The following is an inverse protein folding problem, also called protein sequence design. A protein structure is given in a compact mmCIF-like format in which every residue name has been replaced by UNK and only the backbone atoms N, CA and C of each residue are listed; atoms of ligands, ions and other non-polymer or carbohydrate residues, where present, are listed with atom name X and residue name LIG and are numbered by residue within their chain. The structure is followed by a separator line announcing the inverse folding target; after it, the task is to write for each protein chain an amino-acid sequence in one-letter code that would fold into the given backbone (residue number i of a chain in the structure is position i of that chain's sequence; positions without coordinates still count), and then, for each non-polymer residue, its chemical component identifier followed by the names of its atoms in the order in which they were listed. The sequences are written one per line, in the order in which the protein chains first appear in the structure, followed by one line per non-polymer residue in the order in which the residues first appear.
data_IF_215784370464
#
_entry.id   IF_215784370464
#
_cell.length_a   1.000
_cell.length_b   1.000
_cell.length_c   1.000
_cell.angle_alpha   90.00
_cell.angle_beta   90.00
_cell.angle_gamma   90.00
#
_symmetry.space_group_name_H-M   'P 1'
#
loop_
_entity.id
_entity.type
_entity.pdbx_description
1 polymer ?
#
# COMPACT_ATOMS: atom_id res chain seq x y z
N UNK A 1 10.10 -1.41 -6.35
CA UNK A 1 8.95 -0.99 -6.80
C UNK A 1 7.60 -1.60 -6.60
N UNK A 2 6.45 -0.76 -6.42
CA UNK A 2 5.63 -1.85 -6.24
C UNK A 2 4.37 -1.17 -7.13
N UNK A 3 3.35 -1.20 -8.14
CA UNK A 3 4.30 -3.17 -8.86
C UNK A 3 5.55 -3.33 -9.28
N UNK A 4 6.02 -4.07 -9.75
CA UNK A 4 7.72 -4.25 -9.97
C UNK A 4 7.86 -3.78 -11.29
N UNK A 5 8.47 -2.92 -12.05
CA UNK A 5 8.57 -2.59 -13.60
C UNK A 5 8.34 -3.29 -14.19
N UNK A 6 8.82 -4.39 -14.35
CA UNK A 6 8.27 -5.49 -15.42
C UNK A 6 7.01 -5.06 -15.49
N UNK A 7 5.96 -5.01 -14.71
CA UNK A 7 4.55 -5.26 -14.77
C UNK A 7 3.70 -3.96 -14.60
N UNK A 8 3.97 -3.13 -15.71
CA UNK A 8 3.33 -1.79 -15.85
C UNK A 8 1.55 -1.83 -16.44
N UNK A 9 0.33 -1.53 -15.28
CA UNK A 9 -0.53 -1.39 -15.06
C UNK A 9 -0.77 -0.22 -15.76
N UNK A 10 -0.20 0.77 -16.20
CA UNK A 10 -0.21 2.24 -16.42
C UNK A 10 -1.30 2.67 -17.41
N UNK A 11 -1.64 1.63 -18.37
CA UNK A 11 -2.43 1.64 -19.81
C UNK A 11 -3.72 0.70 -19.17
N UNK A 12 -4.16 -0.01 -17.79
CA UNK A 12 -5.24 -0.21 -18.05
C UNK A 12 -6.12 0.18 -17.48
N UNK A 13 -7.15 0.75 -18.32
CA UNK A 13 -7.77 1.97 -18.00
C UNK A 13 -9.63 0.68 -17.47
N UNK A 14 -9.37 -0.42 -17.44
CA UNK A 14 -10.73 -1.24 -16.92
C UNK A 14 -10.26 -1.43 -16.02
N UNK A 15 -9.58 -1.10 -15.14
CA UNK A 15 -8.95 -1.58 -13.64
C UNK A 15 -9.34 -0.39 -12.67
N UNK A 16 -10.19 -0.60 -11.78
CA UNK A 16 -10.00 0.15 -10.13
C UNK A 16 -8.66 -0.46 -9.48
N UNK A 17 -7.67 0.31 -9.37
CA UNK A 17 -6.38 0.10 -8.58
C UNK A 17 -6.37 1.15 -7.64
N UNK A 18 -6.11 0.34 -6.29
CA UNK A 18 -5.54 1.25 -4.92
C UNK A 18 -4.39 0.52 -4.30
N UNK A 19 -3.35 1.28 -3.83
CA UNK A 19 -2.17 0.99 -3.57
C UNK A 19 -2.39 1.32 -1.71
N UNK A 20 -2.30 0.62 -1.20
CA UNK A 20 -2.47 0.61 0.58
C UNK A 20 -0.69 0.25 0.65
N UNK A 21 -0.08 1.12 1.79
CA UNK A 21 1.05 1.54 2.33
C UNK A 21 1.52 1.79 3.37
N UNK A 22 2.28 1.46 4.32
CA UNK A 22 2.78 2.07 5.45
C UNK A 22 3.39 3.16 5.48
N UNK A 23 3.48 4.20 6.41
CA UNK A 23 4.50 5.38 5.49
C UNK A 23 5.85 5.29 6.26
N UNK A 24 6.15 4.21 7.20
CA UNK A 24 7.53 3.65 8.02
C UNK A 24 7.79 2.66 7.71
N UNK A 25 7.10 2.01 6.15
CA UNK A 25 7.44 0.62 5.64
C UNK A 25 8.92 0.82 5.19
N UNK A 26 9.96 0.30 5.75
CA UNK A 26 11.90 0.07 5.18
C UNK A 26 11.83 -0.54 4.09
N UNK A 27 10.45 -1.73 3.81
CA UNK A 27 11.15 -2.51 2.01
C UNK A 27 10.51 -1.98 1.50
N UNK A 28 9.39 -1.68 1.36
CA UNK A 28 8.49 -0.78 0.17
C UNK A 28 8.36 0.90 0.79
N UNK A 29 9.42 1.30 0.58
CA UNK A 29 9.57 2.62 1.36
C UNK A 29 8.76 3.64 0.48
N UNK A 30 8.13 4.41 1.09
CA UNK A 30 7.38 5.92 0.38
C UNK A 30 7.93 6.24 -1.36
N UNK A 31 9.32 6.42 -0.68
CA UNK A 31 9.75 6.78 -2.19
C UNK A 31 10.29 5.85 -3.07
N UNK A 32 10.01 4.15 -2.93
CA UNK A 32 9.20 3.11 -4.24
C UNK A 32 7.92 3.25 -4.13
N UNK A 33 6.97 3.79 -3.65
CA UNK A 33 5.87 3.53 -4.12
C UNK A 33 5.39 5.17 -5.15
N UNK A 34 5.74 6.30 -4.73
CA UNK A 34 6.28 7.39 -5.87
C UNK A 34 6.44 6.97 -6.55
N UNK A 35 7.79 6.13 -6.92
CA UNK A 35 8.32 6.10 -7.97
C UNK A 35 7.81 4.88 -8.98
N UNK A 36 6.87 4.43 -8.34
CA UNK A 36 5.88 3.18 -9.46
C UNK A 36 4.45 4.19 -9.79
N UNK A 37 4.53 5.25 -9.60
CA UNK A 37 3.37 5.95 -9.74
C UNK A 37 3.02 5.83 -11.24
N UNK A 38 4.01 6.11 -11.79
CA UNK A 38 3.85 6.09 -13.59
C UNK A 38 3.92 4.94 -14.06
N UNK A 39 3.86 3.59 -13.29
CA UNK A 39 3.22 2.59 -13.48
C UNK A 39 2.18 2.16 -13.06
N UNK A 40 1.22 2.96 -12.76
CA UNK A 40 -0.05 2.87 -12.35
C UNK A 40 -1.29 3.64 -12.93
N UNK A 41 -2.61 3.04 -13.27
CA UNK A 41 -3.51 3.93 -13.96
C UNK A 41 -3.70 5.16 -13.24
N UNK A 42 -3.63 6.35 -13.88
CA UNK A 42 -4.05 7.60 -13.32
C UNK A 42 -4.81 7.77 -12.51
N UNK A 43 -5.93 7.17 -12.36
CA UNK A 43 -7.11 7.03 -11.51
C UNK A 43 -6.48 6.01 -10.07
N UNK A 44 -5.55 5.87 -10.16
CA UNK A 44 -5.19 5.00 -8.59
C UNK A 44 -5.56 5.98 -7.51
N UNK A 45 -5.64 5.24 -6.52
CA UNK A 45 -5.90 5.79 -5.07
C UNK A 45 -4.92 5.24 -4.44
N UNK A 46 -4.07 6.11 -3.67
CA UNK A 46 -3.32 5.86 -3.01
C UNK A 46 -3.78 6.22 -1.49
N UNK A 47 -3.52 4.84 -0.55
CA UNK A 47 -3.75 5.22 1.40
C UNK A 47 -2.89 4.59 1.73
N UNK A 48 -1.71 5.88 2.50
CA UNK A 48 -1.04 5.81 3.34
C UNK A 48 -1.59 5.66 4.33
N UNK A 49 -1.01 4.42 5.36
CA UNK A 49 -1.28 4.16 7.03
C UNK A 49 -0.34 4.72 7.63
N UNK A 50 -0.69 5.91 7.94
CA UNK A 50 0.34 6.77 9.26
C UNK A 50 1.15 5.73 10.25
N UNK A 51 2.03 5.88 10.27
CA UNK A 51 3.27 5.07 11.28
C UNK A 51 2.87 3.57 11.37
N UNK A 52 2.43 3.18 10.50
CA UNK A 52 2.25 1.77 9.73
C UNK A 52 3.58 0.91 9.39
N UNK A 53 4.36 0.09 9.31
CA UNK A 53 5.54 -0.57 8.79
C UNK A 53 5.24 -2.00 7.73
N UNK A 54 6.09 -2.48 7.47
CA UNK A 54 5.82 -3.97 6.64
C UNK A 54 5.55 -4.86 7.20
N UNK A 55 6.46 -5.33 8.55
CA UNK A 55 5.89 -6.68 9.34
C UNK A 55 4.71 -6.36 10.40
N UNK A 56 4.35 -5.09 10.43
CA UNK A 56 2.80 -5.28 11.07
C UNK A 56 1.89 -5.63 10.24
N UNK A 57 2.23 -5.07 8.60
CA UNK A 57 0.55 -5.57 7.69
C UNK A 57 1.01 -7.17 7.86
N UNK A 58 2.24 -7.23 7.29
CA UNK A 58 2.05 -8.96 7.18
C UNK A 58 1.68 -9.91 8.40
N UNK A 59 2.06 -9.62 9.47
CA UNK A 59 1.93 -9.83 10.85
C UNK A 59 2.74 -10.90 11.18
N UNK A 60 4.33 -10.92 10.76
CA UNK A 60 5.32 -11.90 11.63
C UNK A 60 6.13 -11.51 12.28
N UNK A 61 5.88 -10.45 12.68
CA UNK A 61 7.18 -10.10 13.75
C UNK A 61 8.32 -9.10 12.96
N UNK A 62 9.02 -8.20 13.81
CA UNK A 62 10.44 -7.42 13.53
C UNK A 62 10.61 -8.06 12.30
N UNK A 63 11.07 -7.62 11.27
CA UNK A 63 12.21 -8.04 9.90
C UNK A 63 13.26 -6.96 9.87
N UNK A 64 14.09 -8.20 9.60
CA UNK A 64 15.69 -6.88 9.11
C UNK A 64 15.41 -6.30 7.96
N UNK A 65 15.76 -4.86 7.89
CA UNK A 65 15.46 -4.31 7.12
C UNK A 65 13.91 -3.24 6.92
N UNK A 66 13.18 -3.64 7.99
CA UNK A 66 12.26 -2.90 8.23
C UNK A 66 12.39 -1.77 9.11
N UNK A 67 11.48 -0.56 9.56
CA UNK A 67 11.43 -0.14 10.38
C UNK A 67 10.68 0.10 11.40
N UNK A 68 10.56 -0.04 12.46
CA UNK A 68 9.82 -0.01 13.76
C UNK A 68 7.99 0.62 13.41
N UNK A 69 7.13 0.44 13.46
CA UNK A 69 5.94 0.94 13.49
C UNK A 69 5.90 1.95 14.76
N UNK A 70 5.26 3.31 14.33
CA UNK A 70 4.81 4.26 15.38
C UNK A 70 3.64 4.28 15.77
N UNK A 71 2.54 3.27 15.18
CA UNK A 71 1.19 2.54 15.76
C UNK A 71 1.36 1.13 16.41
N UNK A 72 0.16 0.89 17.28
CA UNK A 72 -0.01 -0.43 17.52
C UNK A 72 -0.42 -1.57 15.91
N UNK A 73 -0.23 -2.71 15.97
CA UNK A 73 -0.61 -3.94 15.13
C UNK A 73 -2.16 -3.47 14.84
N UNK A 74 -3.19 -3.12 15.97
CA UNK A 74 -4.07 -3.37 16.56
C UNK A 74 -5.06 -2.04 14.53
N UNK A 75 -4.41 -0.58 15.26
CA UNK A 75 -4.66 0.59 14.49
C UNK A 75 -4.19 0.10 12.98
N UNK A 76 -2.87 -0.38 12.60
CA UNK A 76 -2.51 -0.45 11.21
C UNK A 76 -3.77 -1.56 10.88
N UNK A 77 -3.78 -2.69 11.53
CA UNK A 77 -4.66 -3.99 10.52
C UNK A 77 -6.26 -3.01 10.48
N UNK A 78 -6.94 -2.13 11.54
CA UNK A 78 -8.23 -1.53 11.10
C UNK A 78 -8.17 -0.44 10.01
N UNK A 79 -7.09 0.28 10.17
CA UNK A 79 -6.58 1.30 8.55
C UNK A 79 -6.47 0.21 7.43
N UNK A 80 -5.94 -0.67 7.02
CA UNK A 80 -6.06 -1.39 6.36
C UNK A 80 -7.16 -1.99 6.09
N UNK A 81 -7.79 -2.64 7.36
CA UNK A 81 -9.15 -3.19 6.68
C UNK A 81 -10.47 -2.19 6.22
N UNK A 82 -9.98 -0.99 6.38
CA UNK A 82 -11.18 0.30 6.07
C UNK A 82 -11.02 0.74 4.99
N UNK A 83 -9.43 0.85 4.33
CA UNK A 83 -8.68 0.59 3.10
C UNK A 83 -9.00 -0.19 2.12
N UNK A 84 -9.33 -1.51 2.68
CA UNK A 84 -9.86 -2.43 1.87
C UNK A 84 -11.41 -2.48 1.25
N UNK A 85 -12.19 -2.50 2.36
CA UNK A 85 -13.83 -2.32 2.05
C UNK A 85 -13.90 -0.95 1.06
N UNK A 86 -12.96 0.22 1.58
CA UNK A 86 -13.40 1.34 0.58
C UNK A 86 -12.96 1.02 -0.80
N UNK A 87 -11.78 0.11 -1.07
CA UNK A 87 -11.59 -0.37 -2.41
C UNK A 87 -12.43 -1.01 -2.99
N UNK A 88 -12.88 -2.26 -2.36
CA UNK A 88 -14.13 -2.93 -2.91
C UNK A 88 -15.21 -2.50 -2.88
N UNK A 89 -15.44 -1.47 -2.23
CA UNK A 89 -16.81 -0.63 -2.57
C UNK A 89 -17.09 0.09 -3.94
N UNK A 90 -15.96 0.81 -4.29
CA UNK A 90 -15.42 1.53 -5.34
C UNK A 90 -15.68 0.94 -6.75
N UNK A 91 -16.09 -0.60 -6.31
CA UNK A 91 -16.04 -1.28 -7.78
C UNK A 91 -17.75 -1.75 -7.63
N UNK A 92 -18.58 -1.01 -6.57
CA UNK A 92 -19.77 -1.40 -6.90
C UNK A 92 -20.72 -0.77 -7.70
N UNK A 93 -21.42 -0.66 -8.77
CA UNK A 93 -22.07 0.30 -9.44
C UNK A 93 -23.15 0.87 -8.86
#
# INVERSE_FOLDING_TARGET
AYPASSSSLANRDDLLVTTIYGTNDGLATVADIEAARPDLPPTTTYVPLEGGNHAQFGWYGPQTGDNAASISRAVQQEATIAATLQALAADTP
#
